data_IF_837991089977
#
_entry.id   IF_837991089977
#
_cell.length_a   1.000
_cell.length_b   1.000
_cell.length_c   1.000
_cell.angle_alpha   90.00
_cell.angle_beta   90.00
_cell.angle_gamma   90.00
#
_symmetry.space_group_name_H-M   'P 1'
#
loop_
_entity.id
_entity.type
_entity.pdbx_description
1 polymer ?
#
# COMPACT_ATOMS: atom_id res chain seq x y z
N UNK A 1 70.11 26.42 5.73
CA UNK A 1 70.92 24.93 5.41
C UNK A 1 69.94 24.10 5.72
N UNK A 2 68.47 23.99 5.15
CA UNK A 2 67.66 22.88 5.30
C UNK A 2 67.69 21.47 5.29
N UNK A 3 67.57 20.81 6.29
CA UNK A 3 67.55 19.18 6.06
C UNK A 3 66.70 18.57 5.07
N UNK A 4 67.20 17.96 3.72
CA UNK A 4 66.24 17.64 2.82
C UNK A 4 65.90 15.80 3.28
N UNK A 5 66.02 15.48 4.58
CA UNK A 5 65.28 14.52 5.55
C UNK A 5 64.58 14.67 6.07
N UNK A 6 64.54 15.90 6.67
CA UNK A 6 63.18 15.99 7.47
C UNK A 6 61.76 16.52 6.87
N UNK A 7 61.86 17.11 5.28
CA UNK A 7 60.58 17.37 4.72
C UNK A 7 60.13 15.54 4.41
N UNK A 8 60.61 14.54 3.71
CA UNK A 8 60.25 13.42 3.68
C UNK A 8 59.47 13.04 4.50
N UNK A 9 59.87 12.83 5.80
CA UNK A 9 59.16 12.29 7.44
C UNK A 9 57.45 12.75 7.40
N UNK A 10 57.52 14.22 6.81
CA UNK A 10 56.75 15.18 7.43
C UNK A 10 55.40 14.86 6.14
N UNK A 11 55.37 14.55 4.90
CA UNK A 11 54.86 14.40 3.97
C UNK A 11 53.96 12.88 3.87
N UNK A 12 54.90 12.14 4.94
CA UNK A 12 54.58 10.46 4.69
C UNK A 12 53.37 10.45 5.98
N UNK A 13 53.54 11.66 6.87
CA UNK A 13 52.54 11.71 8.27
C UNK A 13 51.19 11.77 7.56
N UNK A 14 51.28 12.80 6.87
CA UNK A 14 50.12 13.59 6.39
C UNK A 14 49.29 12.76 5.25
N UNK A 15 49.90 11.64 4.33
CA UNK A 15 48.94 10.57 3.77
C UNK A 15 48.98 9.36 4.21
N UNK A 16 49.37 9.50 5.34
CA UNK A 16 49.03 8.11 6.08
C UNK A 16 47.67 8.22 6.89
N UNK A 17 47.08 9.24 7.21
CA UNK A 17 46.01 9.71 8.26
C UNK A 17 44.44 9.23 7.16
N UNK A 18 44.52 9.36 5.87
CA UNK A 18 43.44 9.21 5.38
C UNK A 18 43.02 8.03 4.67
N UNK A 19 43.26 6.82 5.11
CA UNK A 19 42.51 5.38 4.79
C UNK A 19 42.02 4.63 6.00
N UNK A 20 41.18 5.78 7.22
CA UNK A 20 40.64 4.92 8.35
C UNK A 20 39.51 5.50 8.53
N UNK A 21 38.80 5.81 7.57
CA UNK A 21 37.23 6.78 7.00
C UNK A 21 36.76 6.11 5.85
N UNK A 22 35.89 5.08 5.93
CA UNK A 22 34.86 4.76 5.19
C UNK A 22 34.49 3.08 4.92
N UNK A 23 34.45 3.01 6.26
CA UNK A 23 33.08 1.45 6.95
C UNK A 23 32.07 2.56 6.99
N UNK A 24 31.27 3.11 5.55
CA UNK A 24 30.19 3.82 5.55
C UNK A 24 29.38 1.69 5.45
N UNK A 25 28.85 1.76 6.33
CA UNK A 25 27.52 0.64 6.16
C UNK A 25 26.66 0.86 4.84
N UNK A 26 26.89 0.50 3.74
CA UNK A 26 25.90 0.37 2.61
C UNK A 26 25.28 0.11 3.38
N UNK A 27 24.24 0.09 3.87
CA UNK A 27 22.78 -0.21 4.35
C UNK A 27 21.80 0.68 3.54
N UNK A 28 21.74 0.41 1.87
CA UNK A 28 21.08 1.14 0.88
C UNK A 28 19.68 0.21 1.69
N UNK A 29 19.19 1.39 1.83
CA UNK A 29 17.82 1.13 2.28
C UNK A 29 16.93 0.12 0.90
N UNK A 30 16.70 -1.10 1.20
CA UNK A 30 15.74 -1.72 0.41
C UNK A 30 14.42 -1.48 1.30
N UNK A 31 14.13 -0.14 1.62
CA UNK A 31 12.74 0.23 1.80
C UNK A 31 12.18 0.13 0.23
N UNK A 32 11.41 -0.55 -0.14
CA UNK A 32 10.50 -1.04 -1.39
C UNK A 32 9.82 0.30 -1.62
N UNK A 33 9.90 1.63 -1.80
CA UNK A 33 9.72 2.71 -1.18
C UNK A 33 8.66 3.15 -1.66
N UNK A 34 7.34 2.50 -0.66
CA UNK A 34 6.49 3.13 -0.35
C UNK A 34 5.74 4.42 -1.11
N UNK A 35 6.73 5.34 -0.32
CA UNK A 35 6.45 6.85 -0.57
C UNK A 35 7.03 6.67 -2.29
N UNK A 36 7.70 6.15 -2.78
CA UNK A 36 7.39 6.46 -4.46
C UNK A 36 6.21 5.96 -4.92
N UNK A 37 5.83 4.30 -4.26
CA UNK A 37 4.57 3.95 -4.84
C UNK A 37 3.08 5.00 -4.69
N UNK A 38 3.44 5.62 -3.58
CA UNK A 38 2.20 6.39 -3.38
C UNK A 38 2.58 7.66 -4.07
N UNK A 39 3.73 8.51 -4.28
CA UNK A 39 4.27 9.40 -5.06
C UNK A 39 3.60 9.35 -6.79
N UNK A 40 3.64 7.79 -7.07
CA UNK A 40 3.70 7.53 -8.35
C UNK A 40 1.88 7.56 -9.03
N UNK A 41 1.11 7.34 -8.13
CA UNK A 41 -0.43 7.58 -8.08
C UNK A 41 -1.13 9.18 -7.43
N UNK A 42 -0.02 9.43 -7.05
CA UNK A 42 -0.68 10.91 -6.41
C UNK A 42 -1.14 12.07 -7.21
N UNK A 43 -0.15 11.94 -8.70
CA UNK A 43 -1.08 12.32 -9.99
C UNK A 43 -1.46 12.09 -11.09
N UNK A 44 -2.13 10.88 -10.69
CA UNK A 44 -2.57 9.84 -11.35
C UNK A 44 -3.99 10.65 -11.67
N UNK A 45 -4.30 10.71 -13.06
CA UNK A 45 -5.51 11.18 -13.38
C UNK A 45 -6.79 10.80 -12.94
N UNK A 46 -7.78 10.91 -12.36
CA UNK A 46 -8.96 10.24 -12.11
C UNK A 46 -9.64 8.91 -13.42
N UNK A 47 -9.42 9.50 -14.51
CA UNK A 47 -9.87 8.23 -15.32
C UNK A 47 -8.68 6.92 -15.87
N UNK A 48 -7.73 6.94 -15.55
CA UNK A 48 -6.64 6.39 -15.36
C UNK A 48 -6.47 4.95 -14.61
N UNK A 49 -7.02 5.25 -13.58
CA UNK A 49 -7.07 4.46 -12.46
C UNK A 49 -7.41 2.55 -13.09
N UNK A 50 -8.47 2.78 -13.57
CA UNK A 50 -9.41 1.86 -14.28
C UNK A 50 -8.20 0.57 -15.35
N UNK A 51 -7.78 1.41 -16.21
CA UNK A 51 -6.59 1.29 -17.23
C UNK A 51 -5.23 0.23 -16.60
N UNK A 52 -4.52 1.16 -15.62
CA UNK A 52 -3.24 0.57 -14.46
C UNK A 52 -3.54 -0.36 -13.76
N UNK A 53 -4.79 -0.79 -13.26
CA UNK A 53 -5.44 -1.93 -12.73
C UNK A 53 -5.77 -3.02 -13.78
N UNK A 54 -6.39 -3.11 -14.96
CA UNK A 54 -6.43 -4.00 -15.73
C UNK A 54 -4.67 -4.57 -16.53
N UNK A 55 -3.99 -3.55 -16.47
CA UNK A 55 -2.70 -3.93 -16.98
C UNK A 55 -1.34 -4.38 -15.91
N UNK A 56 -2.06 -4.01 -15.27
CA UNK A 56 -0.94 -4.98 -13.41
C UNK A 56 -2.05 -5.96 -13.43
N UNK A 57 -3.07 -6.45 -13.56
CA UNK A 57 -3.48 -7.65 -13.55
C UNK A 57 -3.42 -8.62 -15.13
N UNK A 58 -3.27 -8.13 -15.89
CA UNK A 58 -2.89 -9.07 -17.16
C UNK A 58 -0.84 -9.47 -16.73
N UNK A 59 -0.34 -8.66 -16.58
CA UNK A 59 1.31 -8.77 -15.93
C UNK A 59 1.24 -9.86 -15.13
N UNK A 60 0.31 -9.96 -13.88
CA UNK A 60 0.13 -10.39 -13.12
C UNK A 60 0.02 -12.08 -13.46
N UNK A 61 -0.77 -12.24 -14.62
CA UNK A 61 -0.56 -13.74 -15.48
C UNK A 61 -0.17 -14.89 -15.25
N UNK A 62 1.14 -14.99 -14.36
CA UNK A 62 2.44 -15.48 -14.23
C UNK A 62 2.39 -16.21 -12.67
N UNK A 63 2.47 -16.89 -12.70
CA UNK A 63 2.50 -17.66 -10.56
C UNK A 63 3.04 -16.71 -9.82
N UNK A 64 1.44 -15.72 -9.18
CA UNK A 64 1.65 -15.06 -8.41
C UNK A 64 2.06 -15.33 -7.09
N UNK A 65 2.63 -16.85 -6.67
CA UNK A 65 2.76 -16.95 -5.05
C UNK A 65 4.32 -17.18 -5.07
N UNK A 66 4.89 -16.17 -5.75
CA UNK A 66 6.64 -15.59 -5.57
C UNK A 66 6.35 -14.81 -4.92
N UNK A 67 7.71 -14.24 -3.93
CA UNK A 67 8.15 -13.12 -3.21
C UNK A 67 8.41 -11.70 -3.85
N UNK A 68 8.99 -12.69 -5.00
CA UNK A 68 9.25 -11.53 -6.50
C UNK A 68 7.48 -10.63 -7.36
N UNK A 69 6.52 -11.09 -6.86
CA UNK A 69 4.86 -10.91 -7.10
C UNK A 69 4.78 -9.72 -6.38
N UNK A 70 4.90 -9.82 -4.95
CA UNK A 70 4.60 -8.65 -3.45
C UNK A 70 4.63 -7.64 -3.86
N UNK A 71 5.35 -6.18 -5.06
CA UNK A 71 5.24 -5.17 -5.42
C UNK A 71 4.15 -5.10 -6.27
N UNK A 72 3.45 -5.75 -6.84
CA UNK A 72 2.31 -5.96 -7.71
C UNK A 72 0.91 -5.80 -6.80
N UNK A 73 1.14 -6.81 -5.99
CA UNK A 73 -0.14 -6.76 -4.95
C UNK A 73 -0.26 -5.47 -3.97
N UNK A 74 1.08 -4.65 -3.78
CA UNK A 74 0.93 -3.44 -3.05
C UNK A 74 0.30 -2.46 -4.13
N UNK A 75 0.88 -2.33 -5.20
CA UNK A 75 0.05 -1.38 -6.44
C UNK A 75 -1.13 -1.54 -6.45
N UNK A 76 -1.56 -2.96 -6.91
CA UNK A 76 -3.18 -2.83 -6.67
C UNK A 76 -3.80 -2.66 -5.35
N UNK A 77 -3.59 -3.57 -4.70
CA UNK A 77 -4.06 -2.61 -3.16
C UNK A 77 -4.49 -0.67 -2.93
N UNK A 78 -3.23 -0.25 -3.54
CA UNK A 78 -3.03 1.06 -3.29
C UNK A 78 -4.29 1.86 -4.69
N UNK A 79 -3.89 1.31 -5.84
CA UNK A 79 -5.03 1.84 -6.75
C UNK A 79 -6.67 1.69 -6.37
N UNK A 80 -6.85 0.09 -5.92
CA UNK A 80 -8.59 -0.20 -5.54
C UNK A 80 -8.56 1.07 -4.46
N UNK A 81 -7.70 1.27 -3.44
CA UNK A 81 -8.58 2.13 -1.92
C UNK A 81 -8.23 3.86 -2.61
N UNK A 82 -7.59 3.96 -3.66
CA UNK A 82 -7.35 4.97 -3.74
C UNK A 82 -8.40 6.46 -3.76
N UNK A 83 -8.55 7.28 -3.44
CA UNK A 83 -9.40 8.09 -3.35
C UNK A 83 -10.21 9.15 -4.65
N UNK A 84 -9.10 8.92 -5.54
CA UNK A 84 -9.34 9.46 -7.19
C UNK A 84 -9.44 8.12 -8.25
N UNK A 85 -9.75 7.22 -7.39
CA UNK A 85 -10.30 6.33 -8.12
C UNK A 85 -12.11 6.03 -7.74
N UNK A 86 -12.78 6.31 -9.13
CA UNK A 86 -14.02 6.17 -9.41
C UNK A 86 -15.49 5.75 -8.66
N UNK A 87 -14.50 4.68 -9.04
CA UNK A 87 -15.24 3.38 -7.99
C UNK A 87 -13.48 2.37 -7.29
N UNK A 88 -13.53 3.11 -6.11
CA UNK A 88 -12.73 2.26 -5.02
C UNK A 88 -13.52 1.13 -5.27
N UNK A 89 -12.50 0.00 -4.80
CA UNK A 89 -12.69 -1.44 -4.42
C UNK A 89 -12.31 -1.44 -2.77
N UNK A 90 -12.40 -1.47 -1.83
CA UNK A 90 -11.73 -1.28 -0.39
C UNK A 90 -11.90 -2.93 -0.17
N UNK A 91 -12.85 -4.30 -0.62
CA UNK A 91 -12.39 -5.28 -0.38
C UNK A 91 -11.48 -6.00 -1.64
N UNK A 92 -11.30 -5.26 -2.52
CA UNK A 92 -10.07 -6.00 -3.62
C UNK A 92 -9.10 -5.36 -2.87
N UNK A 93 -8.86 -3.70 -2.21
CA UNK A 93 -7.79 -3.24 -1.73
C UNK A 93 -7.01 -3.77 -0.24
N UNK A 94 -7.92 -4.23 0.28
CA UNK A 94 -7.38 -5.41 1.22
C UNK A 94 -7.00 -6.49 1.57
N UNK A 95 -7.71 -7.60 0.11
CA UNK A 95 -7.23 -8.53 -0.25
C UNK A 95 -5.69 -8.65 -0.84
N UNK A 96 -5.85 -7.50 -1.90
CA UNK A 96 -4.27 -6.91 -2.33
C UNK A 96 -3.44 -7.43 -1.28
N UNK A 97 -3.27 -5.97 -0.07
CA UNK A 97 -2.66 -5.87 1.00
C UNK A 97 -2.41 -7.25 1.78
N UNK A 98 -3.28 -7.96 1.96
CA UNK A 98 -2.87 -9.21 2.95
C UNK A 98 -2.14 -10.00 2.04
N UNK A 99 -2.75 -10.14 0.75
CA UNK A 99 -1.25 -10.93 0.11
C UNK A 99 -0.30 -10.45 -0.62
N UNK A 100 -0.06 -9.08 -0.23
CA UNK A 100 1.32 -8.56 0.05
C UNK A 100 2.09 -8.55 1.39
N UNK A 101 1.38 -8.68 2.19
CA UNK A 101 1.73 -9.04 3.62
C UNK A 101 2.49 -10.60 3.65
N UNK A 102 1.86 -11.66 3.07
CA UNK A 102 1.95 -12.70 2.76
C UNK A 102 3.14 -12.98 2.29
N UNK A 103 3.47 -12.22 1.47
CA UNK A 103 4.78 -12.73 0.37
C UNK A 103 5.51 -11.89 0.85
N UNK A 104 5.73 -10.70 1.40
CA UNK A 104 6.82 -10.01 1.80
C UNK A 104 6.29 -9.97 3.70
N UNK A 105 6.60 -10.48 4.39
CA UNK A 105 6.28 -10.52 5.99
C UNK A 105 7.17 -9.44 6.59
N UNK A 106 8.24 -9.31 5.76
CA UNK A 106 9.18 -8.42 7.07
C UNK A 106 8.83 -6.80 6.44
N UNK A 107 8.67 -6.59 5.30
CA UNK A 107 8.20 -5.23 4.79
C UNK A 107 6.67 -4.88 5.22
N UNK A 108 5.85 -5.93 5.29
CA UNK A 108 4.71 -6.21 5.98
C UNK A 108 4.25 -5.53 7.05
N UNK A 109 5.30 -5.69 8.21
CA UNK A 109 5.45 -5.13 9.09
C UNK A 109 5.74 -3.68 9.43
N UNK A 110 5.71 -2.84 8.45
CA UNK A 110 6.32 -1.65 8.13
C UNK A 110 5.04 -1.04 9.02
N UNK A 111 5.28 0.37 9.65
CA UNK A 111 3.65 0.92 10.46
C UNK A 111 3.01 1.62 9.54
N UNK A 112 2.95 1.81 8.39
CA UNK A 112 2.23 2.66 7.44
C UNK A 112 1.51 1.55 6.77
N UNK A 113 2.07 0.16 6.64
CA UNK A 113 1.50 -1.00 5.95
C UNK A 113 0.87 -1.19 7.06
N UNK A 114 0.80 -1.49 8.41
CA UNK A 114 0.01 -1.93 9.41
C UNK A 114 -1.32 -1.13 10.02
N UNK A 115 -0.89 0.16 9.76
CA UNK A 115 -1.84 1.40 9.91
C UNK A 115 -2.78 1.21 8.40
N UNK A 116 -2.01 1.27 7.21
CA UNK A 116 -3.43 0.74 5.96
C UNK A 116 -4.01 -0.04 5.94
N UNK A 117 -3.51 -1.16 6.83
CA UNK A 117 -4.24 -2.32 6.70
C UNK A 117 -5.48 -2.24 7.64
N UNK A 118 -5.26 -1.78 9.14
CA UNK A 118 -6.29 -1.50 9.58
C UNK A 118 -7.34 -0.86 9.27
N UNK A 119 -7.09 0.32 8.43
CA UNK A 119 -7.91 1.16 7.98
C UNK A 119 -8.90 0.66 6.86
N UNK A 120 -7.89 -0.51 6.10
CA UNK A 120 -8.81 -1.18 5.28
C UNK A 120 -9.84 -1.84 5.88
N UNK A 121 -9.25 -2.33 6.91
CA UNK A 121 -10.44 -4.10 7.48
C UNK A 121 -11.41 -3.14 8.10
N UNK A 122 -11.41 -1.46 8.75
CA UNK A 122 -12.57 -1.27 8.70
C UNK A 122 -13.68 -0.55 8.26
N UNK A 123 -12.76 0.15 6.92
CA UNK A 123 -13.93 0.37 5.71
C UNK A 123 -14.67 -0.75 5.14
N UNK A 124 -14.33 -2.00 4.97
CA UNK A 124 -14.67 -2.93 4.56
C UNK A 124 -15.85 -4.21 5.62
N UNK A 125 -15.48 -3.71 7.18
CA UNK A 125 -16.15 -3.80 8.06
C UNK A 125 -17.75 -3.31 7.63
N UNK A 126 -17.26 -1.44 7.84
CA UNK A 126 -18.43 -0.45 7.86
C UNK A 126 -18.85 -1.07 6.56
N UNK A 127 -18.85 -0.94 5.49
CA UNK A 127 -19.07 -1.73 3.86
C UNK A 127 -20.33 -2.39 4.14
N UNK A 128 -20.23 -3.71 5.14
CA UNK A 128 -20.56 -4.64 5.22
C UNK A 128 -22.33 -4.25 6.08
N UNK A 129 -21.50 -3.39 7.22
CA UNK A 129 -22.58 -2.62 8.21
C UNK A 129 -23.55 -2.27 7.41
N UNK A 130 -23.30 -1.36 6.86
CA UNK A 130 -24.05 0.19 5.45
C UNK A 130 -24.81 -0.94 4.90
N UNK A 131 -24.30 -2.02 3.84
CA UNK A 131 -25.01 -3.15 3.18
C UNK A 131 -26.13 -3.30 4.17
N UNK A 132 -25.92 -4.57 4.93
CA UNK A 132 -26.83 -5.07 6.28
C UNK A 132 -28.06 -4.12 6.57
N UNK A 133 -27.55 -3.14 7.39
CA UNK A 133 -28.51 -1.72 7.55
C UNK A 133 -29.43 -1.81 6.10
N UNK A 134 -29.32 -1.14 4.89
CA UNK A 134 -30.46 -0.88 3.82
C UNK A 134 -30.93 -2.11 3.79
N UNK A 135 -30.43 -3.18 3.66
CA UNK A 135 -31.14 -4.56 3.29
C UNK A 135 -32.56 -4.49 4.73
N UNK A 136 -32.01 -4.32 5.90
CA UNK A 136 -33.29 -4.04 6.91
C UNK A 136 -34.23 -3.04 6.80
N UNK A 137 -33.12 -1.99 6.69
CA UNK A 137 -34.56 -0.38 6.30
C UNK A 137 -35.42 -0.95 5.02
N UNK A 138 -35.05 -1.64 3.58
CA UNK A 138 -36.06 -2.08 2.64
C UNK A 138 -36.91 -3.24 3.35
N UNK A 139 -36.38 -3.96 4.34
CA UNK A 139 -37.26 -5.07 4.49
C UNK A 139 -38.42 -4.58 5.60
N UNK A 140 -38.43 -3.22 6.62
CA UNK A 140 -39.15 -3.05 6.96
C UNK A 140 -39.79 -1.84 6.35
N UNK A 141 -39.70 -1.18 5.64
CA UNK A 141 -40.71 -0.21 4.61
C UNK A 141 -41.60 -1.25 4.19
N UNK A 142 -40.79 -2.76 3.25
CA UNK A 142 -42.10 -3.53 2.97
C UNK A 142 -43.16 -4.06 4.20
N UNK A 143 -42.77 -4.81 5.40
CA UNK A 143 -43.78 -4.79 6.16
C UNK A 143 -44.36 -3.65 6.64
N UNK A 144 -44.10 -2.47 6.65
CA UNK A 144 -44.96 -1.01 6.82
C UNK A 144 -46.00 -1.05 6.10
N UNK A 145 -45.65 -1.25 4.61
CA UNK A 145 -46.62 -1.04 3.67
C UNK A 145 -47.61 -2.46 3.38
N UNK A 146 -47.24 -3.27 3.68
CA UNK A 146 -48.15 -4.80 3.85
C UNK A 146 -49.12 -4.43 4.81
N UNK A 147 -48.19 -3.99 6.33
CA UNK A 147 -49.61 -3.99 7.64
C UNK A 147 -50.53 -3.17 7.23
N UNK A 148 -49.79 -1.35 6.38
CA UNK A 148 -51.16 -0.38 6.12
C UNK A 148 -52.19 -1.34 4.81
N UNK A 149 -51.79 -2.22 4.34
CA UNK A 149 -52.75 -2.49 3.69
C UNK A 149 -53.49 -3.39 4.03
N UNK A 150 -53.10 -4.12 5.11
CA UNK A 150 -53.89 -4.87 5.98
C UNK A 150 -55.01 -4.69 6.88
N UNK A 151 -55.26 -3.28 7.54
CA UNK A 151 -55.28 -2.69 8.21
C UNK A 151 -56.24 -1.88 7.39
N UNK A 152 -56.22 -1.51 6.26
CA UNK A 152 -57.39 -0.97 5.07
C UNK A 152 -58.65 -2.24 4.73
N UNK A 153 -58.13 -3.61 5.00
CA UNK A 153 -58.84 -4.35 4.92
C UNK A 153 -60.06 -5.08 5.45
N UNK A 154 -59.30 -4.64 6.83
CA UNK A 154 -60.25 -4.94 8.05
C UNK A 154 -61.14 -3.90 8.60
N UNK A 155 -61.05 -2.50 8.33
CA UNK A 155 -62.39 -1.09 8.07
C UNK A 155 -63.31 -1.56 7.29
#
# INVERSE_FOLDING_TARGET
MFNRKNIIELVVIFWGVTLLSHCTPANVQKETNLETFFQRYAEMKPGRFHKEIEQLQENAQKPLDSPASAPVHLQLALLYGHHRNQAPNYSMALKELETYISLAPEEGKAEMIQNWLSLLKEIVRLDRENKEMKEKVEQLKDLDIELEKRRKLVK
#
